data_IF_774822878220
#
_entry.id   IF_774822878220
#
_cell.length_a   1.000
_cell.length_b   1.000
_cell.length_c   1.000
_cell.angle_alpha   90.00
_cell.angle_beta   90.00
_cell.angle_gamma   90.00
#
_symmetry.space_group_name_H-M   'P 1'
#
loop_
_entity.id
_entity.type
_entity.pdbx_description
1 polymer ?
#
# COMPACT_ATOMS: atom_id res chain seq x y z
N UNK A 1 23.41 2.42 -5.38
CA UNK A 1 23.11 3.74 -6.39
C UNK A 1 23.44 4.95 -5.96
N UNK A 2 24.20 5.44 -7.21
CA UNK A 2 24.63 6.99 -7.19
C UNK A 2 23.53 7.63 -6.72
N UNK A 3 23.44 8.07 -5.68
CA UNK A 3 22.73 9.10 -5.04
C UNK A 3 22.53 10.55 -6.09
N UNK A 4 23.66 10.81 -6.83
CA UNK A 4 23.33 11.47 -7.91
C UNK A 4 22.45 11.03 -9.29
N UNK A 5 22.18 9.76 -9.40
CA UNK A 5 21.15 9.46 -10.31
C UNK A 5 19.98 9.06 -9.97
N UNK A 6 19.74 9.05 -8.79
CA UNK A 6 18.41 8.82 -7.93
C UNK A 6 17.45 10.32 -7.99
N UNK A 7 18.44 11.52 -7.41
CA UNK A 7 17.84 13.19 -7.99
C UNK A 7 17.74 13.46 -8.88
N UNK A 8 18.30 12.91 -10.43
CA UNK A 8 18.09 12.93 -11.73
C UNK A 8 16.65 12.97 -11.67
N UNK A 9 16.46 11.21 -11.40
CA UNK A 9 15.21 10.23 -11.65
C UNK A 9 13.84 11.17 -11.09
N UNK A 10 14.11 11.59 -10.12
CA UNK A 10 12.78 12.58 -8.45
C UNK A 10 12.73 13.77 -9.50
N UNK A 11 13.75 14.69 -9.97
CA UNK A 11 13.12 15.72 -10.98
C UNK A 11 12.74 15.41 -11.94
N UNK A 12 13.03 14.40 -12.80
CA UNK A 12 12.15 14.06 -13.99
C UNK A 12 10.48 13.51 -13.29
N UNK A 13 10.66 12.59 -13.10
CA UNK A 13 9.42 12.05 -12.64
C UNK A 13 8.41 13.78 -11.79
N UNK A 14 8.99 14.81 -11.14
CA UNK A 14 8.44 15.88 -10.97
C UNK A 14 7.76 16.84 -12.09
N UNK A 15 8.54 16.20 -13.48
CA UNK A 15 7.85 17.28 -14.82
C UNK A 15 7.10 16.20 -15.32
N UNK A 16 6.73 15.49 -15.00
CA UNK A 16 5.59 14.45 -15.12
C UNK A 16 6.52 13.80 -16.50
N UNK A 17 7.81 13.44 -16.41
CA UNK A 17 8.30 12.46 -17.13
C UNK A 17 7.81 10.51 -16.26
N UNK A 18 6.77 10.16 -17.59
CA UNK A 18 6.50 8.76 -17.31
C UNK A 18 7.48 7.98 -17.06
N UNK A 19 8.80 7.66 -17.76
CA UNK A 19 9.80 7.05 -17.97
C UNK A 19 10.48 7.12 -16.45
N UNK A 20 10.84 8.06 -16.30
CA UNK A 20 11.66 8.32 -14.89
C UNK A 20 10.35 8.18 -13.97
N UNK A 21 9.20 8.15 -13.61
CA UNK A 21 8.81 7.75 -13.12
C UNK A 21 8.73 5.92 -12.75
N UNK A 22 8.06 5.28 -14.14
CA UNK A 22 8.16 3.74 -14.22
C UNK A 22 9.76 3.11 -13.31
N UNK A 23 10.62 3.81 -13.85
CA UNK A 23 12.18 3.70 -13.35
C UNK A 23 12.36 3.68 -11.60
N UNK A 24 11.89 4.92 -11.55
CA UNK A 24 11.58 4.77 -9.88
C UNK A 24 10.66 3.40 -9.56
N UNK A 25 9.43 3.21 -9.66
CA UNK A 25 9.07 1.84 -9.37
C UNK A 25 9.73 1.05 -9.56
N UNK A 26 10.31 0.69 -10.26
CA UNK A 26 11.13 -0.50 -11.23
C UNK A 26 12.01 -0.72 -9.67
N UNK A 27 12.96 0.26 -9.58
CA UNK A 27 14.28 0.22 -8.72
C UNK A 27 13.72 -0.11 -7.34
N UNK A 28 12.50 0.43 -6.79
CA UNK A 28 11.88 1.07 -5.09
C UNK A 28 11.27 -0.39 -5.24
N UNK A 29 10.63 -1.16 -6.18
CA UNK A 29 9.79 -2.11 -5.55
C UNK A 29 10.17 -3.16 -4.81
N UNK A 30 11.57 -3.54 -5.14
CA UNK A 30 12.25 -4.80 -4.60
C UNK A 30 11.90 -4.55 -2.59
N UNK A 31 12.48 -3.54 -2.85
CA UNK A 31 12.48 -2.70 -1.45
C UNK A 31 10.97 -2.84 -0.37
N UNK A 32 10.21 -1.94 -1.27
CA UNK A 32 8.81 -1.85 -0.86
C UNK A 32 8.50 -2.85 -0.59
N UNK A 33 8.15 -3.94 -1.72
CA UNK A 33 7.69 -5.37 -1.05
C UNK A 33 8.18 -6.42 -0.16
N UNK A 34 9.36 -5.41 0.16
CA UNK A 34 10.52 -6.49 1.44
C UNK A 34 10.02 -6.22 2.50
N UNK A 35 9.80 -4.96 2.74
CA UNK A 35 8.82 -3.89 3.81
C UNK A 35 7.59 -4.26 4.14
N UNK A 36 6.80 -4.37 2.79
CA UNK A 36 5.56 -4.84 2.70
C UNK A 36 4.97 -6.55 3.10
N UNK A 37 6.19 -7.54 3.20
CA UNK A 37 6.20 -8.20 3.70
C UNK A 37 6.72 -8.58 4.93
N UNK A 38 7.54 -7.80 5.73
CA UNK A 38 8.29 -7.85 6.72
C UNK A 38 6.82 -7.17 7.86
N UNK A 39 5.86 -6.15 7.57
CA UNK A 39 4.91 -5.61 7.76
C UNK A 39 3.58 -5.92 7.77
N UNK A 40 3.37 -6.95 6.97
CA UNK A 40 2.04 -7.36 6.31
C UNK A 40 0.44 -7.57 7.34
N UNK A 41 -0.41 -6.19 6.56
CA UNK A 41 -1.79 -6.53 6.88
C UNK A 41 -2.33 -7.98 6.55
N UNK A 42 -2.97 -8.62 7.54
CA UNK A 42 -3.72 -9.84 7.45
C UNK A 42 -4.42 -9.58 5.91
N UNK A 43 -5.25 -8.62 5.71
CA UNK A 43 -6.33 -8.73 4.87
C UNK A 43 -6.43 -8.43 3.83
N UNK A 44 -5.01 -7.12 3.59
CA UNK A 44 -4.81 -6.67 2.10
C UNK A 44 -3.88 -7.11 1.32
N UNK A 45 -4.27 -7.33 0.16
CA UNK A 45 -3.01 -8.25 -0.52
C UNK A 45 -1.78 -7.45 -0.71
N UNK A 46 -0.17 -8.49 -0.85
CA UNK A 46 0.41 -7.24 -0.95
C UNK A 46 0.59 -6.27 -2.35
N UNK A 47 0.12 -6.94 -2.94
CA UNK A 47 0.29 -5.93 -4.63
C UNK A 47 -0.49 -4.52 -4.37
N UNK A 48 -1.84 -4.75 -3.51
CA UNK A 48 -2.32 -3.71 -2.97
C UNK A 48 -1.61 -2.60 -2.50
N UNK A 49 -1.11 -3.34 -1.12
CA UNK A 49 -0.52 -2.39 -0.40
C UNK A 49 1.17 -1.42 -0.90
N UNK A 50 1.23 -2.26 -1.51
CA UNK A 50 2.58 -1.80 -2.85
C UNK A 50 2.32 -0.83 -3.55
N UNK A 51 1.21 -0.64 -4.29
CA UNK A 51 0.45 0.28 -5.21
C UNK A 51 0.17 1.24 -4.18
N UNK A 52 -0.29 1.29 -2.82
CA UNK A 52 -0.78 2.49 -2.03
C UNK A 52 0.29 3.04 -1.61
N UNK A 53 1.61 2.24 -1.65
CA UNK A 53 2.54 2.98 -1.40
C UNK A 53 3.25 4.13 -1.94
N UNK A 54 3.28 3.48 -3.44
CA UNK A 54 3.97 4.24 -4.35
C UNK A 54 2.89 5.16 -4.64
N UNK A 55 1.83 5.36 -4.83
CA UNK A 55 0.49 6.39 -4.59
C UNK A 55 1.01 7.93 -3.59
N UNK A 56 1.53 6.93 -2.53
CA UNK A 56 1.65 8.20 -1.22
C UNK A 56 3.05 8.74 -1.34
N UNK A 57 3.90 7.56 -2.07
CA UNK A 57 5.16 8.01 -2.86
C UNK A 57 5.32 9.13 -3.92
N UNK A 58 4.53 8.86 -4.90
CA UNK A 58 4.89 10.00 -5.67
C UNK A 58 3.68 11.17 -5.32
N UNK A 59 2.52 11.38 -4.63
CA UNK A 59 2.12 12.46 -3.82
C UNK A 59 2.78 13.11 -3.03
N UNK A 60 3.94 12.64 -1.93
CA UNK A 60 4.72 13.10 -1.61
C UNK A 60 6.10 13.52 -2.34
N UNK A 61 6.13 13.74 -3.19
CA UNK A 61 7.67 13.27 -4.08
C UNK A 61 8.19 14.82 -3.86
N UNK A 62 7.68 15.39 -3.97
CA UNK A 62 7.92 16.71 -4.01
C UNK A 62 8.71 17.71 -2.81
N UNK A 63 8.37 16.42 -1.44
CA UNK A 63 8.87 16.88 -0.05
C UNK A 63 10.60 16.15 -0.44
N UNK A 64 10.42 15.59 -0.83
CA UNK A 64 11.90 14.52 -0.96
C UNK A 64 13.12 16.14 -1.16
N UNK A 65 13.58 15.75 -0.40
CA UNK A 65 15.05 17.52 -0.59
C UNK A 65 16.37 16.82 -0.68
N UNK A 66 16.47 15.30 -0.79
CA UNK A 66 17.96 14.73 -1.18
C UNK A 66 19.05 14.73 -0.24
N UNK A 67 18.25 15.14 1.40
CA UNK A 67 19.08 14.59 2.13
C UNK A 67 19.32 13.82 3.09
N UNK A 68 19.15 12.46 2.09
CA UNK A 68 18.88 11.48 2.77
C UNK A 68 18.93 10.66 1.67
N UNK A 69 19.55 9.28 1.33
CA UNK A 69 19.02 8.47 0.01
C UNK A 69 17.39 8.25 -0.26
N UNK A 70 17.04 7.84 -1.58
CA UNK A 70 15.92 8.09 -1.71
C UNK A 70 14.74 6.70 -1.12
N UNK A 71 15.47 5.54 -1.06
CA UNK A 71 15.65 4.28 -0.13
C UNK A 71 15.10 4.45 0.94
N UNK A 72 15.90 5.21 1.66
CA UNK A 72 15.70 5.66 2.95
C UNK A 72 14.16 6.74 3.01
N UNK A 73 14.19 7.49 2.17
CA UNK A 73 12.84 8.02 2.39
C UNK A 73 11.76 7.20 2.01
N UNK A 74 12.04 6.47 1.14
CA UNK A 74 10.66 5.54 0.62
C UNK A 74 10.34 4.50 1.82
N UNK A 75 11.46 4.27 2.35
CA UNK A 75 11.11 3.00 3.44
C UNK A 75 10.26 3.62 4.51
N UNK A 76 10.76 4.63 4.97
CA UNK A 76 9.59 5.14 6.10
C UNK A 76 8.43 5.53 5.18
N UNK A 77 7.83 5.60 4.21
CA UNK A 77 6.80 5.82 3.46
C UNK A 77 5.78 4.79 3.76
N UNK A 78 6.76 3.37 3.51
CA UNK A 78 6.46 2.45 3.16
C UNK A 78 6.00 1.99 5.03
N UNK A 79 6.62 1.49 5.50
CA UNK A 79 6.69 0.97 6.77
C UNK A 79 5.56 1.93 7.34
N UNK A 80 5.02 3.54 7.34
CA UNK A 80 4.01 4.37 7.83
C UNK A 80 2.59 3.64 7.21
N UNK A 81 2.60 3.24 6.41
CA UNK A 81 1.87 2.68 5.44
C UNK A 81 1.52 1.27 5.78
N UNK A 82 2.33 0.63 5.88
CA UNK A 82 1.95 -1.00 6.65
C UNK A 82 1.23 -0.63 8.49
N UNK A 83 1.95 -0.39 8.70
CA UNK A 83 1.42 0.26 10.76
C UNK A 83 -0.25 0.94 10.27
N UNK A 84 -0.60 1.67 9.48
CA UNK A 84 -1.63 2.50 9.45
C UNK A 84 -2.60 1.21 8.91
N UNK A 85 -1.94 0.86 8.12
CA UNK A 85 -2.90 -0.27 7.42
C UNK A 85 -3.50 -1.55 8.06
N UNK A 86 -2.46 -1.89 9.27
CA UNK A 86 -2.77 -3.07 10.38
C UNK A 86 -3.63 -2.28 11.66
N UNK A 87 -3.51 -0.68 12.17
CA UNK A 87 -4.02 -0.16 12.58
C UNK A 87 -5.72 -0.43 11.89
N UNK A 88 -5.81 0.04 10.88
CA UNK A 88 -7.29 0.47 10.40
C UNK A 88 -8.52 -1.11 9.94
N UNK A 89 -6.80 -1.97 9.89
CA UNK A 89 -7.77 -3.65 9.86
C UNK A 89 -8.46 -3.81 11.21
N UNK A 90 -7.45 -3.52 12.14
CA UNK A 90 -8.08 -4.00 13.60
C UNK A 90 -9.11 -3.38 14.08
N UNK A 91 -8.88 -2.04 13.42
CA UNK A 91 -10.44 -1.10 13.96
C UNK A 91 -12.14 -1.31 13.40
N UNK A 92 -12.00 -1.39 11.93
CA UNK A 92 -12.86 -1.93 11.56
C UNK A 92 -12.68 -3.50 10.84
N UNK A 93 -12.99 -4.42 11.51
CA UNK A 93 -13.13 -5.51 10.81
C UNK A 93 -13.76 -5.94 10.45
N UNK A 94 -13.34 -6.08 8.96
CA UNK A 94 -14.27 -7.13 7.78
C UNK A 94 -14.09 -8.36 8.12
N UNK A 95 -15.72 -8.64 8.12
CA UNK A 95 -15.40 -10.41 7.90
C UNK A 95 -15.97 -11.06 7.01
N UNK A 96 -15.25 -11.94 6.36
CA UNK A 96 -15.42 -12.52 5.27
C UNK A 96 -16.35 -13.66 5.45
N UNK A 97 -17.70 -13.92 4.70
CA UNK A 97 -18.12 -14.83 4.80
C UNK A 97 -17.80 -16.49 4.70
N UNK A 98 -16.61 -16.50 4.22
CA UNK A 98 -16.02 -18.21 4.28
C UNK A 98 -15.09 -17.77 5.69
N UNK A 99 -15.14 -16.72 6.66
CA UNK A 99 -14.73 -16.85 7.44
C UNK A 99 -15.49 -17.19 8.90
N UNK A 100 -16.67 -17.25 8.50
CA UNK A 100 -18.29 -17.45 8.83
C UNK A 100 -18.63 -18.85 9.20
N UNK A 101 -18.77 -19.36 10.50
CA UNK A 101 -19.50 -20.21 10.88
C UNK A 101 -20.93 -20.95 10.04
N UNK A 102 -20.47 -22.51 9.88
CA UNK A 102 -21.93 -22.51 9.17
C UNK A 102 -23.58 -22.23 10.04
N UNK A 103 -23.74 -21.79 11.25
CA UNK A 103 -24.56 -21.02 11.80
C UNK A 103 -24.69 -19.72 11.31
N UNK A 104 -23.44 -19.28 11.39
CA UNK A 104 -24.20 -17.64 11.38
C UNK A 104 -23.99 -17.22 9.75
N UNK A 105 -23.30 -18.32 8.74
CA UNK A 105 -23.61 -17.75 7.27
C UNK A 105 -25.44 -18.10 7.34
N UNK A 106 -26.15 -18.97 8.01
CA UNK A 106 -27.66 -19.59 7.66
C UNK A 106 -27.65 -18.32 8.56
N UNK A 107 -27.67 -17.53 9.42
CA UNK A 107 -28.36 -16.29 9.89
C UNK A 107 -28.19 -15.11 8.95
N UNK A 108 -26.97 -15.12 8.17
CA UNK A 108 -27.09 -14.09 7.59
C UNK A 108 -27.62 -14.49 6.51
N UNK A 109 -27.87 -15.11 5.79
CA UNK A 109 -29.02 -15.91 4.67
C UNK A 109 -30.22 -15.71 4.84
N UNK A 110 -30.89 -15.93 5.88
CA UNK A 110 -31.94 -15.60 6.54
C UNK A 110 -32.80 -14.40 6.67
N UNK A 111 -31.67 -13.28 7.18
CA UNK A 111 -31.85 -12.15 6.88
C UNK A 111 -31.93 -11.38 5.42
N UNK A 112 -30.68 -12.41 5.03
CA UNK A 112 -31.28 -11.16 3.32
C UNK A 112 -32.23 -11.86 2.91
N UNK A 113 -32.32 -13.01 2.60
CA UNK A 113 -33.65 -13.16 2.63
C UNK A 113 -35.26 -12.62 2.72
N UNK A 114 -35.30 -12.63 4.07
CA UNK A 114 -36.01 -11.68 4.28
C UNK A 114 -37.04 -10.10 3.99
N UNK A 115 -35.54 -9.55 3.51
CA UNK A 115 -35.48 -8.10 3.41
C UNK A 115 -35.70 -8.27 1.91
N UNK A 116 -36.16 -9.46 1.25
CA UNK A 116 -36.41 -9.09 -0.38
C UNK A 116 -37.78 -9.51 -0.66
N UNK A 117 -38.35 -9.98 0.26
CA UNK A 117 -40.03 -10.16 0.38
C UNK A 117 -40.56 -9.18 0.93
N UNK A 118 -40.44 -7.82 1.36
CA UNK A 118 -41.33 -6.04 1.14
C UNK A 118 -40.55 -5.52 0.07
#
# INVERSE_FOLDING_TARGET
>A
MDDSDAGALVKAALQNDDEAARELVRRLYPLVARIVRAHRPRRTPEEDICQMIFIKVFQKLSQFSGNVPLEHWVSRVAVNTCLNQIESERVRPEVRQADLSVEEQAVIENLTSSTNEL
#
